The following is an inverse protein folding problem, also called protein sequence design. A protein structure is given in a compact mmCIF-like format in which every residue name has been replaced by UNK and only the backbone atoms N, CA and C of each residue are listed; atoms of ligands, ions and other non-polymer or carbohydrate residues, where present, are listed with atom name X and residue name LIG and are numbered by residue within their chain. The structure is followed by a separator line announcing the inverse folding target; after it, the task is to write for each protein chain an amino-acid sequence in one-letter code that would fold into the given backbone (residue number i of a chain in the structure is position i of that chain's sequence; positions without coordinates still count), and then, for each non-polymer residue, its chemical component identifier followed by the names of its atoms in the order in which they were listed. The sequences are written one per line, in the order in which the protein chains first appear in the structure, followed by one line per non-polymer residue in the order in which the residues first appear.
data_IF_035012907144
#
_entry.id   IF_035012907144
#
_cell.length_a   1.000
_cell.length_b   1.000
_cell.length_c   1.000
_cell.angle_alpha   90.00
_cell.angle_beta   90.00
_cell.angle_gamma   90.00
#
_symmetry.space_group_name_H-M   'P 1'
#
loop_
_entity.id
_entity.type
_entity.pdbx_description
1 polymer ?
#
# COMPACT_ATOMS: atom_id res chain seq x y z
N UNK A 1 -11.15 -13.67 1.09
CA UNK A 1 -11.85 -13.14 0.03
C UNK A 1 -10.66 -12.76 -1.17
N UNK A 2 -11.00 -13.81 -2.31
CA UNK A 2 -10.23 -13.35 -3.58
C UNK A 2 -11.06 -11.69 -4.02
N UNK A 3 -9.79 -11.11 -4.19
CA UNK A 3 -10.28 -9.22 -4.50
C UNK A 3 -9.80 -9.76 -5.89
N UNK A 4 -10.08 -8.82 -6.84
CA UNK A 4 -9.74 -8.80 -8.40
C UNK A 4 -8.77 -7.43 -7.92
N UNK A 5 -8.76 -6.50 -8.16
CA UNK A 5 -7.34 -5.69 -8.48
C UNK A 5 -7.73 -4.90 -6.91
N UNK A 6 -7.05 -4.94 -6.32
CA UNK A 6 -6.77 -4.35 -5.00
C UNK A 6 -6.95 -2.95 -5.01
N UNK A 7 -6.92 -2.23 -6.44
CA UNK A 7 -8.27 -0.86 -6.39
C UNK A 7 -9.27 -0.67 -6.49
N UNK A 8 -9.68 -1.74 -7.22
CA UNK A 8 -11.44 -1.95 -7.18
C UNK A 8 -11.65 -1.97 -5.73
N UNK A 9 -11.22 -3.31 -5.28
CA UNK A 9 -11.58 -3.24 -3.56
C UNK A 9 -11.47 -2.70 -2.92
N UNK A 10 -10.75 -1.44 -2.68
CA UNK A 10 -9.99 -0.33 -2.37
C UNK A 10 -11.37 0.50 -2.02
N UNK A 11 -11.51 0.70 -3.66
CA UNK A 11 -12.59 1.75 -3.72
C UNK A 11 -13.92 1.27 -3.69
N UNK A 12 -14.84 0.42 -3.17
CA UNK A 12 -15.74 -0.15 -2.99
C UNK A 12 -15.69 -0.57 -1.66
N UNK A 13 -14.62 -0.33 -0.95
CA UNK A 13 -14.99 -0.58 0.96
C UNK A 13 -14.73 1.21 0.87
N UNK A 14 -13.73 1.89 0.34
CA UNK A 14 -13.95 3.66 0.98
C UNK A 14 -15.57 4.03 0.58
N UNK A 15 -16.34 3.39 -0.95
CA UNK A 15 -17.37 4.06 -1.56
C UNK A 15 -18.68 3.83 -0.23
N UNK A 16 -18.83 2.63 0.15
CA UNK A 16 -19.35 1.87 1.20
C UNK A 16 -19.25 2.83 2.37
N UNK A 17 -18.24 2.97 3.11
CA UNK A 17 -17.77 3.62 3.93
C UNK A 17 -18.37 5.22 3.74
N UNK A 18 -17.87 5.86 2.91
CA UNK A 18 -17.99 7.27 2.76
C UNK A 18 -19.62 8.03 1.87
N UNK A 19 -20.29 6.72 1.61
CA UNK A 19 -21.71 7.00 1.30
C UNK A 19 -22.69 7.44 2.65
N UNK A 20 -21.80 7.10 3.62
CA UNK A 20 -22.42 7.31 5.28
C UNK A 20 -21.89 8.27 6.56
N UNK A 21 -20.20 8.09 6.14
CA UNK A 21 -19.65 8.58 7.30
C UNK A 21 -17.74 9.46 6.37
N UNK A 22 -17.36 10.03 7.38
CA UNK A 22 -16.07 10.54 6.95
C UNK A 22 -15.00 9.69 6.75
N UNK A 23 -14.00 9.71 5.51
CA UNK A 23 -12.84 8.53 6.01
C UNK A 23 -12.11 9.38 6.11
N UNK A 24 -10.50 8.87 6.28
CA UNK A 24 -9.70 9.49 7.09
C UNK A 24 -8.13 9.07 5.75
N UNK A 25 -7.90 9.70 5.02
CA UNK A 25 -6.49 9.31 4.50
C UNK A 25 -5.25 9.81 5.13
N UNK A 26 -4.10 9.28 5.26
CA UNK A 26 -3.22 9.50 5.93
C UNK A 26 -2.34 10.54 5.07
N UNK A 27 -2.03 11.60 5.45
CA UNK A 27 -1.58 12.79 4.58
C UNK A 27 -0.48 13.08 3.43
N UNK A 28 -0.32 12.76 2.69
CA UNK A 28 0.81 12.83 1.16
C UNK A 28 0.65 10.56 1.08
N UNK A 29 -0.15 10.31 1.40
CA UNK A 29 0.06 8.74 0.84
C UNK A 29 -0.55 8.67 0.18
N UNK A 30 -1.07 7.07 -0.60
CA UNK A 30 -1.58 7.25 -1.90
C UNK A 30 -3.19 7.66 -2.20
N UNK A 31 -3.11 8.55 -3.10
CA UNK A 31 -4.46 9.39 -3.97
C UNK A 31 -5.32 8.39 -3.84
N UNK A 32 -5.11 6.87 -4.48
CA UNK A 32 -6.01 5.87 -5.13
C UNK A 32 -7.18 5.42 -4.22
N UNK A 33 -7.23 5.60 -2.95
CA UNK A 33 -8.11 5.18 -2.08
C UNK A 33 -9.22 6.40 -2.26
N UNK A 34 -9.36 7.58 -3.11
CA UNK A 34 -10.09 8.16 -3.50
C UNK A 34 -10.68 8.48 -4.50
N UNK A 35 -9.91 7.59 -5.56
CA UNK A 35 -10.20 6.66 -7.19
C UNK A 35 -11.36 6.40 -7.03
N UNK A 36 -12.60 6.98 -7.75
CA UNK A 36 -13.47 5.89 -7.79
C UNK A 36 -14.37 6.35 -6.46
N UNK A 37 -14.94 7.37 -6.03
CA UNK A 37 -15.51 7.38 -4.86
C UNK A 37 -16.22 8.60 -5.48
N UNK A 38 -17.73 7.88 -5.25
CA UNK A 38 -18.45 9.24 -5.84
C UNK A 38 -18.84 10.57 -4.35
N UNK A 39 -18.53 10.32 -3.16
CA UNK A 39 -18.45 11.25 -2.15
C UNK A 39 -17.33 11.47 -1.91
N UNK A 40 -16.48 12.46 -2.55
CA UNK A 40 -14.93 12.68 -2.28
C UNK A 40 -14.88 13.83 -1.47
N UNK A 41 -16.12 14.63 -0.82
CA UNK A 41 -16.33 15.28 0.16
C UNK A 41 -15.82 14.94 1.43
N UNK A 42 -16.03 13.75 1.62
CA UNK A 42 -16.14 12.67 2.52
C UNK A 42 -15.10 12.09 2.75
N UNK A 43 -14.00 12.47 2.46
CA UNK A 43 -12.79 11.43 2.12
C UNK A 43 -11.55 12.97 2.63
N UNK A 44 -11.35 12.73 3.40
CA UNK A 44 -10.06 13.86 3.93
C UNK A 44 -9.12 13.28 4.18
N UNK A 45 -8.18 14.47 3.97
CA UNK A 45 -6.54 14.02 4.11
C UNK A 45 -5.99 14.59 5.90
N UNK A 46 -6.23 13.72 6.54
CA UNK A 46 -6.04 14.68 7.73
C UNK A 46 -5.36 13.45 8.52
N UNK A 47 -4.60 13.59 9.88
CA UNK A 47 -3.75 12.81 10.76
C UNK A 47 -4.99 12.59 11.56
N UNK A 48 -5.92 13.16 12.07
CA UNK A 48 -6.68 12.63 12.96
C UNK A 48 -7.73 11.50 12.16
N UNK A 49 -8.16 10.48 12.77
CA UNK A 49 -8.79 9.81 12.25
C UNK A 49 -9.86 8.79 13.64
N UNK A 50 -9.66 9.67 14.45
CA UNK A 50 -10.39 8.61 15.52
C UNK A 50 -12.20 8.42 15.05
N UNK A 51 -12.36 7.00 15.34
CA UNK A 51 -13.56 6.78 15.57
C UNK A 51 -13.68 6.10 13.98
N UNK A 52 -13.00 7.15 13.43
CA UNK A 52 -13.44 6.74 11.48
C UNK A 52 -12.30 5.55 10.33
N UNK A 53 -12.95 5.38 9.57
CA UNK A 53 -11.98 4.53 8.60
C UNK A 53 -10.90 5.27 8.35
N UNK A 54 -9.80 4.41 8.64
CA UNK A 54 -8.60 5.18 7.96
C UNK A 54 -7.91 4.53 7.14
N UNK A 55 -7.59 5.36 5.90
CA UNK A 55 -6.76 4.50 4.58
C UNK A 55 -5.58 4.61 4.84
N UNK A 56 -4.53 4.05 4.67
CA UNK A 56 -3.17 3.92 4.72
C UNK A 56 -2.43 2.60 3.94
N UNK A 57 -1.52 2.40 2.91
CA UNK A 57 -0.76 1.98 2.78
C UNK A 57 0.45 1.66 2.98
N UNK A 58 0.77 0.07 3.67
CA UNK A 58 1.97 -0.33 4.40
C UNK A 58 3.00 -0.97 3.40
N UNK A 59 4.15 -0.83 3.17
CA UNK A 59 4.40 0.29 3.73
C UNK A 59 4.18 1.87 3.02
N UNK A 60 4.33 3.19 3.66
CA UNK A 60 3.32 4.15 2.70
C UNK A 60 4.00 4.22 1.67
N UNK A 61 3.16 4.71 0.30
CA UNK A 61 4.14 5.17 -0.46
C UNK A 61 4.61 6.74 -0.81
N UNK A 62 4.57 7.43 0.71
CA UNK A 62 5.24 8.63 1.04
C UNK A 62 6.83 8.42 1.38
N UNK A 63 7.08 7.54 1.31
CA UNK A 63 8.75 7.16 2.51
C UNK A 63 9.10 5.95 2.50
N UNK A 64 8.08 4.94 1.95
CA UNK A 64 8.44 3.61 1.81
C UNK A 64 8.40 2.86 3.37
N UNK A 65 8.11 3.51 4.49
CA UNK A 65 7.86 3.12 6.16
C UNK A 65 6.82 2.90 6.43
N UNK A 66 6.74 2.31 7.34
CA UNK A 66 5.73 2.57 8.27
C UNK A 66 5.93 3.23 9.46
N UNK A 67 5.78 4.53 9.86
CA UNK A 67 6.68 5.66 10.83
C UNK A 67 5.31 5.11 12.21
N UNK A 68 6.15 6.11 13.64
CA UNK A 68 4.98 5.48 14.81
C UNK A 68 4.04 6.40 14.59
N UNK A 69 4.10 8.06 13.99
CA UNK A 69 2.97 8.48 13.31
C UNK A 69 1.64 8.07 12.62
N UNK A 70 2.22 7.31 11.65
CA UNK A 70 1.20 6.48 11.12
C UNK A 70 0.47 5.29 11.41
N UNK A 71 1.27 4.41 12.73
CA UNK A 71 0.72 3.31 13.69
C UNK A 71 -0.10 4.37 14.61
N UNK A 72 0.25 5.68 15.10
CA UNK A 72 -0.83 5.79 16.10
C UNK A 72 -2.16 6.88 15.46
N UNK A 73 -1.88 7.24 13.94
CA UNK A 73 -3.00 7.39 12.90
C UNK A 73 -4.13 5.60 12.74
N UNK A 74 -3.52 4.78 12.29
CA UNK A 74 -4.29 3.54 12.57
C UNK A 74 -4.81 3.17 13.86
N UNK A 75 -4.18 3.61 15.02
CA UNK A 75 -4.69 3.38 16.86
C UNK A 75 -5.93 4.04 17.45
N UNK A 76 -5.95 5.29 16.59
CA UNK A 76 -6.92 5.89 16.77
C UNK A 76 -8.04 5.75 16.17
N UNK A 77 -8.35 5.12 14.79
CA UNK A 77 -9.30 4.63 14.05
C UNK A 77 -10.29 3.38 14.64
N UNK A 78 -11.42 3.68 14.16
CA UNK A 78 -12.74 3.06 14.46
C UNK A 78 -12.47 1.59 13.63
N UNK A 79 -12.02 1.92 12.58
CA UNK A 79 -11.31 0.38 11.63
C UNK A 79 -10.38 1.30 10.43
N UNK A 80 -9.55 0.46 9.88
CA UNK A 80 -8.38 0.16 9.08
C UNK A 80 -8.62 -0.49 7.69
N UNK A 81 -8.31 0.60 6.65
CA UNK A 81 -8.27 -0.02 4.89
C UNK A 81 -6.48 -0.16 4.84
N UNK A 82 -5.97 -1.28 4.55
CA UNK A 82 -4.62 -1.35 4.28
C UNK A 82 -4.24 -1.85 3.36
N UNK A 83 -3.87 -0.91 2.63
CA UNK A 83 -2.88 -1.46 1.37
C UNK A 83 -1.60 -1.50 1.15
N UNK A 84 -1.79 -3.40 1.29
CA UNK A 84 0.20 -4.03 1.23
C UNK A 84 0.64 -4.40 -0.02
N UNK A 85 0.26 -3.66 -0.96
CA UNK A 85 0.48 -3.76 -2.81
C UNK A 85 2.04 -4.12 -2.44
N UNK A 86 2.93 -3.21 -1.59
CA UNK A 86 4.30 -2.74 -1.16
C UNK A 86 5.09 -3.33 -0.82
N UNK A 87 4.06 -4.46 0.48
CA UNK A 87 4.83 -4.87 1.75
C UNK A 87 5.45 -6.17 1.27
N UNK A 88 5.38 -6.65 0.63
CA UNK A 88 6.64 -7.95 -0.52
C UNK A 88 7.86 -7.11 -0.77
N UNK A 89 7.46 -6.39 -0.62
CA UNK A 89 9.26 -5.41 -1.77
C UNK A 89 10.17 -5.18 -0.19
N UNK A 90 9.41 -4.99 0.76
CA UNK A 90 10.08 -4.78 1.99
C UNK A 90 11.02 -6.19 2.43
N UNK A 91 12.58 -6.11 2.80
CA UNK A 91 13.27 -6.93 3.63
C UNK A 91 13.18 -7.54 4.65
N UNK A 92 13.45 -8.83 4.65
CA UNK A 92 12.45 -9.91 5.77
C UNK A 92 12.70 -9.43 7.18
N UNK A 93 13.58 -8.78 7.52
CA UNK A 93 13.67 -7.90 8.56
C UNK A 93 12.14 -6.26 9.09
N UNK A 94 12.69 -5.84 7.91
CA UNK A 94 11.46 -4.90 7.76
C UNK A 94 9.80 -5.21 7.53
N UNK A 95 9.59 -6.29 7.15
CA UNK A 95 8.28 -7.28 7.05
C UNK A 95 7.85 -7.73 8.36
N UNK A 96 8.92 -8.05 8.91
CA UNK A 96 9.02 -8.62 10.49
C UNK A 96 8.48 -7.61 11.40
N UNK A 97 9.42 -6.63 11.56
CA UNK A 97 9.09 -5.08 12.26
C UNK A 97 8.13 -4.44 12.13
N UNK A 98 7.47 -4.49 10.67
CA UNK A 98 6.26 -3.73 10.30
C UNK A 98 4.85 -4.52 10.47
N UNK A 99 4.82 -6.37 10.64
CA UNK A 99 3.73 -6.89 11.03
C UNK A 99 3.83 -7.06 12.31
N UNK A 100 4.72 -6.73 12.97
CA UNK A 100 4.77 -6.43 14.54
C UNK A 100 3.92 -5.10 14.92
N UNK A 101 4.46 -4.30 14.16
CA UNK A 101 3.78 -2.66 14.57
C UNK A 101 2.37 -2.77 14.23
N UNK A 102 1.84 -3.67 13.22
CA UNK A 102 0.49 -3.72 13.05
C UNK A 102 -0.49 -4.64 13.67
N UNK A 103 0.24 -5.09 14.63
CA UNK A 103 -0.30 -6.40 15.93
C UNK A 103 -1.43 -5.64 16.56
N UNK A 104 -1.48 -4.64 17.24
CA UNK A 104 -2.20 -3.70 17.82
C UNK A 104 -3.55 -3.42 16.85
N UNK A 105 -3.78 -3.08 16.08
CA UNK A 105 -4.35 -2.66 14.80
C UNK A 105 -4.99 -4.03 13.81
N UNK A 106 -4.70 -5.06 13.67
CA UNK A 106 -4.68 -6.39 12.86
C UNK A 106 -6.22 -6.59 13.14
N UNK A 107 -7.17 -6.43 14.55
CA UNK A 107 -8.23 -6.78 14.85
C UNK A 107 -9.57 -6.07 13.94
N UNK A 108 -9.21 -5.11 13.80
CA UNK A 108 -10.14 -4.12 12.95
C UNK A 108 -9.79 -3.28 11.87
N UNK A 109 -8.68 -4.48 11.17
CA UNK A 109 -7.89 -3.70 10.10
C UNK A 109 -8.77 -4.85 8.85
N UNK A 110 -9.14 -4.29 7.86
CA UNK A 110 -8.97 -4.60 6.53
C UNK A 110 -7.44 -4.60 5.50
N UNK A 111 -7.10 -5.81 5.11
CA UNK A 111 -6.00 -5.84 4.91
C UNK A 111 -6.07 -6.52 3.36
N UNK A 112 -5.81 -5.30 2.22
CA UNK A 112 -5.56 -5.98 0.65
C UNK A 112 -4.31 -6.00 0.36
N UNK A 113 -4.26 -7.22 -0.12
CA UNK A 113 -2.95 -7.80 -0.88
C UNK A 113 -3.06 -7.71 -2.06
N UNK A 114 -2.37 -7.07 -2.74
CA UNK A 114 -2.20 -7.57 -5.04
C UNK A 114 -0.98 -8.25 -4.69
N UNK A 115 -0.76 -9.12 -5.85
CA UNK A 115 0.21 -10.10 -6.09
C UNK A 115 0.76 -9.18 -7.25
N UNK A 116 0.10 -8.17 -7.83
CA UNK A 116 0.84 -7.27 -9.16
C UNK A 116 2.49 -6.99 -8.43
N UNK A 117 2.63 -6.21 -7.56
CA UNK A 117 4.25 -5.26 -7.22
C UNK A 117 4.91 -6.51 -6.84
N UNK A 118 4.66 -6.96 -5.79
CA UNK A 118 5.94 -8.13 -4.97
C UNK A 118 6.29 -9.50 -5.97
N UNK A 119 5.14 -9.91 -6.65
CA UNK A 119 5.21 -10.96 -7.65
C UNK A 119 5.41 -10.75 -8.92
N UNK A 120 5.56 -9.59 -9.49
CA UNK A 120 5.42 -9.21 -10.85
C UNK A 120 4.29 -9.38 -11.70
N UNK A 121 3.24 -9.69 -10.96
CA UNK A 121 1.90 -10.04 -12.11
C UNK A 121 1.17 -8.71 -12.17
N UNK A 122 1.51 -8.24 -12.80
CA UNK A 122 0.85 -6.41 -13.07
C UNK A 122 -0.37 -6.72 -13.78
N UNK A 123 -0.47 -7.63 -14.23
CA UNK A 123 -1.97 -7.54 -15.21
C UNK A 123 -2.80 -8.79 -15.23
N UNK A 124 -2.82 -9.25 -13.55
CA UNK A 124 -3.59 -10.34 -13.33
C UNK A 124 -4.83 -10.18 -12.48
N UNK A 125 -4.65 -8.98 -11.73
CA UNK A 125 -5.83 -8.58 -11.24
C UNK A 125 -5.77 -9.35 -9.90
N UNK A 126 -4.69 -10.46 -9.67
CA UNK A 126 -5.13 -11.39 -8.54
C UNK A 126 -4.80 -10.38 -7.17
N UNK A 127 -5.74 -10.68 -5.98
CA UNK A 127 -5.23 -10.22 -4.82
C UNK A 127 -6.36 -10.92 -3.78
N UNK A 128 -5.53 -10.89 -2.30
CA UNK A 128 -6.41 -11.41 -1.35
C UNK A 128 -6.84 -10.08 -0.18
N UNK A 129 -8.05 -10.13 -0.25
CA UNK A 129 -8.26 -9.05 0.92
C UNK A 129 -8.62 -10.11 2.04
N UNK A 130 -8.28 -9.35 3.93
CA UNK A 130 -8.56 -10.12 4.66
C UNK A 130 -9.35 -9.38 5.45
N UNK A 131 -10.63 -9.58 6.05
CA UNK A 131 -11.46 -8.97 6.47
C UNK A 131 -11.67 -10.01 8.24
N UNK A 132 -11.84 -8.88 8.85
CA UNK A 132 -12.06 -9.65 10.43
C UNK A 132 -13.57 -10.02 10.29
N UNK A 133 -13.17 -11.19 10.88
CA UNK A 133 -14.79 -11.94 11.06
C UNK A 133 -16.34 -10.94 11.30
N UNK A 134 -15.75 -10.25 12.58
CA UNK A 134 -16.75 -9.01 12.72
C UNK A 134 -17.32 -7.74 12.04
N UNK A 135 -16.51 -7.59 11.02
CA UNK A 135 -16.21 -6.35 10.30
C UNK A 135 -17.84 -6.04 9.99
N UNK A 136 -17.80 -4.84 10.02
CA UNK A 136 -19.61 -4.31 9.89
C UNK A 136 -19.96 -4.47 8.60
N UNK A 137 -19.11 -4.15 7.91
CA UNK A 137 -19.43 -4.33 6.24
C UNK A 137 -18.93 -5.78 5.75
N UNK A 138 -18.58 -6.85 6.59
CA UNK A 138 -17.99 -8.38 5.43
C UNK A 138 -18.74 -8.96 5.26
N UNK A 139 -20.28 -8.77 5.43
CA UNK A 139 -21.51 -9.82 4.97
C UNK A 139 -21.75 -8.67 3.24
N UNK A 140 -21.57 -7.51 2.92
CA UNK A 140 -22.31 -7.13 2.24
C UNK A 140 -20.70 -7.30 1.21
N UNK A 141 -19.28 -7.14 1.30
CA UNK A 141 -18.32 -7.53 0.36
C UNK A 141 -18.25 -8.78 0.17
N UNK A 142 -18.94 -10.20 0.81
CA UNK A 142 -19.22 -11.14 0.31
C UNK A 142 -20.21 -11.52 -0.86
N UNK A 143 -21.07 -10.20 -0.52
CA UNK A 143 -22.23 -10.97 -2.18
C UNK A 143 -21.41 -10.07 -3.24
N UNK A 144 -20.91 -8.84 -2.94
CA UNK A 144 -20.27 -8.56 -4.38
C UNK A 144 -19.00 -8.96 -4.76
N UNK A 145 -18.52 -10.37 -4.21
CA UNK A 145 -17.56 -10.10 -4.69
C UNK A 145 -16.89 -11.94 -5.38
N UNK A 146 -18.08 -12.64 -5.34
CA UNK A 146 -18.45 -14.06 -5.48
C UNK A 146 -18.77 -13.91 -6.74
N UNK A 147 -18.90 -13.27 -7.87
CA UNK A 147 -20.08 -13.07 -9.10
C UNK A 147 -18.73 -13.12 -9.71
N UNK A 148 -17.46 -12.00 -9.71
CA UNK A 148 -16.75 -10.87 -10.78
C UNK A 148 -15.31 -12.01 -11.12
N UNK A 149 -14.88 -12.44 -10.41
CA UNK A 149 -13.24 -12.72 -10.67
C UNK A 149 -12.46 -14.21 -10.60
N UNK A 150 -13.91 -15.19 -10.95
CA UNK A 150 -13.60 -16.51 -10.85
C UNK A 150 -12.81 -17.06 -11.85
N UNK A 151 -13.16 -16.32 -13.30
CA UNK A 151 -11.98 -16.98 -14.49
C UNK A 151 -10.73 -16.79 -14.34
N UNK A 152 -10.47 -15.36 -14.59
CA UNK A 152 -9.29 -14.81 -14.33
C UNK A 152 -8.41 -15.39 -13.17
N UNK A 153 -8.77 -14.78 -12.46
CA UNK A 153 -8.30 -15.24 -11.21
C UNK A 153 -7.62 -16.62 -10.96
N UNK A 154 -8.48 -17.14 -11.46
CA UNK A 154 -8.03 -18.53 -11.38
C UNK A 154 -6.95 -19.45 -12.26
N UNK A 155 -6.98 -18.46 -13.28
CA UNK A 155 -5.53 -18.31 -14.04
C UNK A 155 -4.65 -17.83 -13.67
N UNK A 156 -4.53 -17.12 -12.69
CA UNK A 156 -3.67 -16.00 -12.35
C UNK A 156 -3.11 -16.91 -10.83
N UNK A 157 -4.31 -17.52 -10.38
CA UNK A 157 -3.92 -18.08 -9.16
C UNK A 157 -2.73 -19.22 -9.33
N UNK A 158 -3.15 -20.20 -10.13
CA UNK A 158 -2.32 -21.02 -11.11
C UNK A 158 -0.92 -20.92 -11.39
N UNK A 159 -0.77 -19.62 -12.37
CA UNK A 159 0.40 -19.39 -12.32
C UNK A 159 0.99 -18.66 -11.12
N UNK A 160 0.77 -18.11 -10.16
CA UNK A 160 0.91 -18.29 -8.68
C UNK A 160 1.66 -18.88 -7.83
N UNK A 161 0.62 -20.22 -7.82
CA UNK A 161 0.91 -21.48 -6.92
C UNK A 161 2.12 -22.04 -8.11
N UNK A 162 2.25 -22.13 -8.63
CA UNK A 162 3.61 -22.49 -10.00
C UNK A 162 4.72 -21.56 -9.59
N UNK A 163 4.98 -20.58 -8.83
CA UNK A 163 5.96 -19.65 -8.91
C UNK A 163 6.70 -20.45 -7.56
N UNK A 164 7.97 -20.76 -8.19
CA UNK A 164 9.50 -21.30 -7.42
C UNK A 164 9.39 -19.95 -6.20
N UNK A 165 9.10 -19.68 -5.03
CA UNK A 165 9.45 -18.46 -4.51
C UNK A 165 10.76 -18.31 -3.86
N UNK A 166 11.27 -19.44 -3.56
CA UNK A 166 12.55 -19.47 -3.44
C UNK A 166 13.33 -18.48 -4.50
N UNK A 167 13.05 -18.87 -6.06
CA UNK A 167 13.29 -18.24 -7.34
C UNK A 167 13.25 -16.52 -7.34
N UNK A 168 11.76 -16.70 -6.70
CA UNK A 168 11.32 -14.71 -6.60
C UNK A 168 11.99 -14.49 -5.67
N UNK A 169 11.98 -14.69 -4.10
CA UNK A 169 12.94 -14.05 -3.30
C UNK A 169 14.34 -13.53 -3.98
N UNK A 170 15.63 -14.77 -4.29
CA UNK A 170 16.12 -14.39 -5.20
C UNK A 170 16.26 -12.86 -6.16
N UNK A 171 15.41 -13.25 -7.07
CA UNK A 171 15.25 -12.17 -7.89
C UNK A 171 14.81 -10.84 -7.23
N UNK A 172 13.83 -10.86 -5.63
CA UNK A 172 13.77 -9.68 -5.61
C UNK A 172 15.02 -8.92 -4.67
N UNK A 173 16.16 -9.83 -4.31
CA UNK A 173 16.87 -9.58 -3.55
C UNK A 173 17.98 -8.77 -4.45
N UNK A 174 18.00 -9.65 -5.55
CA UNK A 174 18.94 -8.85 -6.43
C UNK A 174 18.53 -7.70 -7.25
N UNK A 175 17.52 -7.56 -7.50
CA UNK A 175 16.89 -6.33 -7.51
C UNK A 175 17.45 -5.58 -6.62
N UNK A 176 16.97 -5.42 -5.39
CA UNK A 176 17.24 -4.70 -3.85
C UNK A 176 18.64 -3.93 -4.20
N UNK A 177 19.57 -4.90 -3.97
CA UNK A 177 21.21 -4.51 -4.31
C UNK A 177 21.40 -3.65 -5.63
N UNK A 178 21.00 -4.41 -6.76
CA UNK A 178 21.00 -3.55 -7.84
C UNK A 178 20.92 -2.08 -8.11
N UNK A 179 19.03 -1.62 -7.43
CA UNK A 179 18.63 -0.80 -6.88
C UNK A 179 19.51 0.74 -5.83
N UNK A 180 20.04 0.07 -5.01
CA UNK A 180 20.94 0.52 -4.16
C UNK A 180 22.41 0.71 -4.52
N UNK A 181 22.81 -0.18 -5.12
CA UNK A 181 24.13 0.27 -5.72
C UNK A 181 24.02 1.34 -7.32
N UNK A 182 22.53 1.52 -7.83
CA UNK A 182 22.69 2.34 -8.90
C UNK A 182 22.66 3.71 -8.43
N UNK A 183 21.44 3.25 -6.85
CA UNK A 183 21.79 5.24 -6.58
C UNK A 183 22.68 5.59 -5.78
N UNK A 184 23.63 4.66 -4.98
CA UNK A 184 25.04 5.47 -4.28
C UNK A 184 25.69 5.78 -5.97
N UNK A 185 25.67 4.87 -7.28
CA UNK A 185 26.42 5.63 -7.88
C UNK A 185 26.26 6.83 -8.89
N UNK A 186 24.74 7.37 -7.99
CA UNK A 186 24.37 8.37 -8.04
C UNK A 186 24.55 9.60 -7.20
N UNK A 187 25.34 9.62 -6.51
CA UNK A 187 25.25 10.32 -5.05
C UNK A 187 24.28 10.73 -4.40
N UNK A 188 22.63 9.88 -4.84
CA UNK A 188 21.92 10.99 -3.98
C UNK A 188 21.96 10.16 -2.36
N UNK A 189 21.81 11.50 -1.70
CA UNK A 189 21.62 11.25 -0.08
C UNK A 189 20.07 10.74 0.36
N UNK A 190 20.54 9.08 0.43
CA UNK A 190 19.18 8.52 0.48
C UNK A 190 18.77 8.71 2.01
N UNK A 191 17.12 8.79 1.93
CA UNK A 191 16.65 8.49 3.35
C UNK A 191 16.63 6.85 3.00
N UNK A 192 16.82 6.16 4.32
CA UNK A 192 16.49 4.27 4.50
C UNK A 192 14.87 4.12 4.10
N UNK A 193 14.88 3.89 3.41
CA UNK A 193 13.74 3.20 2.83
C UNK A 193 13.67 1.79 2.44
N UNK A 194 12.86 1.23 3.52
CA UNK A 194 12.31 -0.84 3.46
C UNK A 194 12.25 -1.16 2.16
N UNK A 195 11.49 -0.13 1.61
CA UNK A 195 11.17 -0.93 0.22
C UNK A 195 11.93 0.02 -1.09
N UNK A 196 12.18 -1.33 -1.77
CA UNK A 196 13.07 -1.12 -3.12
C UNK A 196 12.08 -0.20 -4.13
N UNK A 197 10.76 -0.39 -3.77
CA UNK A 197 9.82 0.73 -5.08
C UNK A 197 9.78 1.84 -4.93
N UNK A 198 10.19 2.61 -3.63
CA UNK A 198 10.01 4.27 -3.02
C UNK A 198 11.39 4.20 -2.42
N UNK A 199 11.63 4.92 -3.25
CA UNK A 199 12.71 5.75 -2.32
C UNK A 199 12.74 6.53 -2.53
N UNK A 200 13.42 7.73 -1.33
CA UNK A 200 13.17 9.21 -1.03
C UNK A 200 14.35 9.61 -0.82
N UNK A 201 14.83 10.72 -1.00
CA UNK A 201 15.55 11.26 -0.40
C UNK A 201 15.62 13.16 -0.10
N UNK A 202 16.00 13.58 0.70
CA UNK A 202 16.19 15.05 1.07
C UNK A 202 17.31 15.51 0.06
N UNK A 203 16.89 16.62 -0.71
CA UNK A 203 18.09 17.34 -1.79
C UNK A 203 19.48 17.62 -1.05
N UNK A 204 20.87 17.93 -0.93
CA UNK A 204 21.63 18.35 -0.47
C UNK A 204 21.55 20.19 -0.46
N UNK A 205 21.52 21.01 0.57
CA UNK A 205 21.17 22.25 0.34
C UNK A 205 19.63 23.15 0.58
N UNK A 206 18.28 21.59 0.42
CA UNK A 206 17.21 21.93 0.74
C UNK A 206 16.38 22.58 -1.03
N UNK A 207 17.47 22.84 -1.63
CA UNK A 207 16.90 23.32 -3.17
C UNK A 207 16.83 21.76 -3.81
N UNK A 208 15.27 21.81 -4.28
CA UNK A 208 14.63 20.38 -5.63
C UNK A 208 15.30 21.55 -6.72
N UNK A 209 16.09 20.33 -7.44
CA UNK A 209 15.71 20.76 -9.13
C UNK A 209 14.78 20.69 -9.64
N UNK A 210 14.65 22.07 -10.65
CA UNK A 210 13.38 22.04 -11.11
C UNK A 210 12.23 20.83 -11.48
N UNK A 211 13.06 19.91 -12.51
CA UNK A 211 12.63 18.73 -12.97
C UNK A 211 12.22 17.47 -11.92
N UNK A 212 12.74 18.24 -10.99
CA UNK A 212 12.27 16.90 -9.68
C UNK A 212 11.36 17.55 -8.40
N UNK A 213 10.78 18.73 -8.67
CA UNK A 213 9.78 19.39 -7.92
C UNK A 213 8.49 18.49 -8.32
N UNK A 214 8.12 18.49 -9.44
CA UNK A 214 6.52 17.36 -9.17
C UNK A 214 6.91 16.30 -8.45
N UNK A 215 7.86 15.72 -7.89
CA UNK A 215 8.22 14.31 -7.51
C UNK A 215 8.17 15.04 -5.83
N UNK A 216 8.53 16.20 -5.53
CA UNK A 216 8.31 16.67 -3.76
C UNK A 216 7.55 16.56 -3.13
N UNK A 217 7.58 16.19 -1.68
CA UNK A 217 6.34 16.94 -1.21
C UNK A 217 7.50 16.35 0.05
N UNK A 218 6.71 17.43 0.95
CA UNK A 218 7.13 17.82 2.42
C UNK A 218 8.51 17.76 2.56
N UNK A 219 9.00 18.42 1.27
CA UNK A 219 10.82 18.55 1.90
C UNK A 219 11.79 17.60 1.33
N UNK A 220 10.92 16.36 0.27
CA UNK A 220 11.40 15.14 0.54
C UNK A 220 11.27 14.70 -1.41
N UNK A 221 11.82 14.77 -2.50
CA UNK A 221 11.72 14.11 -3.32
C UNK A 221 11.25 12.52 -3.54
N UNK A 222 10.47 11.72 -4.18
CA UNK A 222 10.38 10.45 -3.93
C UNK A 222 10.54 9.82 -5.47
N UNK A 223 10.94 9.10 -5.59
CA UNK A 223 11.39 8.14 -6.87
C UNK A 223 10.52 6.98 -6.71
N UNK A 224 9.64 6.48 -7.82
CA UNK A 224 9.12 5.41 -7.72
C UNK A 224 9.77 4.61 -9.13
N UNK A 225 9.75 3.52 -8.49
CA UNK A 225 10.59 2.36 -10.26
C UNK A 225 9.82 2.78 -10.93
N UNK A 226 8.61 3.69 -10.85
CA UNK A 226 7.76 3.57 -12.43
C UNK A 226 8.39 4.92 -13.04
N UNK A 227 8.88 5.45 -12.22
CA UNK A 227 9.62 6.86 -13.03
C UNK A 227 10.80 6.58 -13.32
N UNK A 228 11.61 5.71 -12.96
CA UNK A 228 13.07 4.97 -13.22
C UNK A 228 12.95 4.36 -14.68
#
# INVERSE_FOLDING_TARGET
YAAGSDVDFMAHVVEAVAAREDVCLYPGDWFGFRVGSTHQERIKWEPDSRERLACLCVPSVRNGHLTTEMVGFLEDAGACLLNLNLFPTLSPAERQATAEALTPVLGKSILSISFSRGFGLTASQLGVALVPRHHPYRAKYAQTWEWFTYFFNGIAARAFLALDLDAVAKVDSDRREWVAEWLRSKGLPLIESGSYYVKAFRPAGGEVPEPLRPLTRDGLVRLSLIHI
#
